data_IF_525664110344
#
_entry.id   IF_525664110344
#
_cell.length_a   1.000
_cell.length_b   1.000
_cell.length_c   1.000
_cell.angle_alpha   90.00
_cell.angle_beta   90.00
_cell.angle_gamma   90.00
#
_symmetry.space_group_name_H-M   'P 1'
#
loop_
_entity.id
_entity.type
_entity.pdbx_description
1 polymer ?
#
# COMPACT_ATOMS: atom_id res chain seq x y z
N UNK A 1 19.18 -25.33 4.54
CA UNK A 1 19.67 -23.98 4.94
C UNK A 1 19.66 -23.50 3.02
N UNK A 2 18.86 -22.70 2.74
CA UNK A 2 19.36 -21.94 1.30
C UNK A 2 19.00 -20.38 1.98
N UNK A 3 20.24 -20.67 0.76
CA UNK A 3 21.13 -19.21 0.50
C UNK A 3 20.06 -18.22 -0.48
N UNK A 4 19.74 -17.01 0.25
CA UNK A 4 19.02 -15.27 -0.92
C UNK A 4 20.18 -15.22 -1.61
N UNK A 5 20.40 -15.60 -2.65
CA UNK A 5 21.11 -14.04 -3.27
C UNK A 5 20.07 -13.36 -3.64
N UNK A 6 20.58 -11.98 -2.82
CA UNK A 6 20.01 -10.68 -3.49
C UNK A 6 21.31 -9.98 -4.47
N UNK A 7 20.80 -9.84 -5.80
CA UNK A 7 21.64 -8.77 -7.17
C UNK A 7 20.82 -7.66 -6.54
N UNK A 8 21.66 -6.49 -6.93
CA UNK A 8 21.77 -5.12 -7.32
C UNK A 8 22.10 -4.72 -8.34
N UNK A 9 21.31 -4.19 -8.87
CA UNK A 9 21.51 -3.66 -10.28
C UNK A 9 21.76 -1.98 -10.65
N UNK A 10 22.99 -1.18 -10.58
CA UNK A 10 23.02 -0.13 -10.93
C UNK A 10 22.90 0.48 -12.42
N UNK A 11 22.25 1.31 -12.73
CA UNK A 11 22.01 1.54 -14.30
C UNK A 11 23.12 2.96 -13.91
N UNK A 12 23.79 2.82 -14.92
CA UNK A 12 24.68 3.61 -15.66
C UNK A 12 24.43 4.99 -16.14
N UNK A 13 25.31 5.87 -15.94
CA UNK A 13 25.14 7.58 -16.10
C UNK A 13 25.30 7.79 -17.83
N UNK A 14 24.36 8.16 -18.32
CA UNK A 14 25.08 8.86 -19.93
C UNK A 14 24.80 10.10 -19.63
N UNK A 15 25.74 10.29 -20.18
CA UNK A 15 25.70 12.36 -20.00
C UNK A 15 25.21 12.68 -21.17
N UNK A 16 24.96 14.08 -21.45
CA UNK A 16 24.16 14.50 -22.98
C UNK A 16 25.28 15.55 -23.18
N UNK A 17 25.54 15.77 -24.51
CA UNK A 17 26.95 16.43 -25.26
C UNK A 17 26.17 18.16 -25.06
N UNK A 18 27.55 18.78 -25.05
CA UNK A 18 27.04 20.27 -24.84
C UNK A 18 27.25 20.42 -26.53
N UNK A 19 25.92 21.32 -27.13
CA UNK A 19 26.34 22.01 -28.57
C UNK A 19 26.35 23.04 -27.95
N UNK A 20 27.07 23.92 -28.39
CA UNK A 20 27.89 25.46 -28.57
C UNK A 20 27.35 25.82 -29.55
N UNK A 21 26.45 27.29 -29.80
CA UNK A 21 26.17 28.06 -31.09
C UNK A 21 26.48 29.13 -30.67
N UNK A 22 27.37 30.11 -31.62
CA UNK A 22 27.99 31.04 -31.52
C UNK A 22 27.32 32.29 -31.65
N UNK A 23 27.76 33.15 -30.92
CA UNK A 23 27.01 34.37 -30.88
C UNK A 23 27.38 35.46 -32.37
N UNK A 24 26.02 36.40 -32.49
CA UNK A 24 25.86 37.15 -33.85
C UNK A 24 25.16 38.62 -32.59
N UNK A 25 25.98 39.46 -33.01
CA UNK A 25 25.84 40.73 -32.20
C UNK A 25 25.29 41.28 -33.66
N UNK A 26 24.53 42.12 -33.10
CA UNK A 26 23.80 43.37 -33.92
C UNK A 26 22.84 44.49 -33.39
N UNK A 27 23.66 45.50 -33.26
CA UNK A 27 23.61 46.91 -32.71
C UNK A 27 22.55 47.41 -33.21
N UNK A 28 21.31 47.65 -32.64
CA UNK A 28 20.07 48.64 -32.99
C UNK A 28 20.07 49.94 -32.12
N UNK A 29 19.54 50.81 -32.46
CA UNK A 29 19.38 51.95 -32.19
C UNK A 29 18.69 52.27 -30.66
N UNK A 30 18.91 53.05 -29.74
CA UNK A 30 18.45 52.92 -28.16
C UNK A 30 16.78 54.06 -28.51
N UNK A 31 15.90 53.25 -28.45
CA UNK A 31 14.46 54.14 -28.55
C UNK A 31 14.56 54.19 -26.96
N UNK A 32 13.84 55.33 -26.41
CA UNK A 32 14.17 56.05 -25.34
C UNK A 32 11.98 55.16 -24.70
N UNK A 33 12.23 54.61 -23.87
CA UNK A 33 11.05 53.84 -23.31
C UNK A 33 10.90 54.68 -22.51
N UNK A 34 9.74 55.73 -22.62
CA UNK A 34 8.58 56.17 -21.62
C UNK A 34 8.37 55.27 -20.73
N UNK A 35 8.98 55.59 -19.43
CA UNK A 35 7.89 54.12 -18.20
C UNK A 35 6.64 54.80 -18.35
N UNK A 36 5.68 54.26 -18.52
CA UNK A 36 4.27 54.08 -18.31
C UNK A 36 4.06 54.02 -16.70
N UNK A 37 3.04 54.68 -15.95
CA UNK A 37 3.02 54.49 -14.76
C UNK A 37 2.23 53.13 -14.51
N UNK A 38 3.03 52.24 -13.87
CA UNK A 38 2.73 50.77 -13.32
C UNK A 38 1.13 51.34 -12.52
N UNK A 39 0.22 50.26 -12.67
CA UNK A 39 -0.90 50.45 -12.08
C UNK A 39 -0.06 50.10 -10.48
N UNK A 40 -0.34 50.51 -9.24
CA UNK A 40 -0.22 49.60 -7.92
C UNK A 40 -0.73 48.79 -7.94
N UNK A 41 -0.39 47.23 -7.77
CA UNK A 41 -0.76 45.87 -7.70
C UNK A 41 -1.00 45.80 -6.08
N UNK A 42 -2.68 46.15 -6.47
CA UNK A 42 -3.48 46.27 -5.09
C UNK A 42 -3.22 44.68 -4.46
N UNK A 43 -2.10 44.76 -3.70
CA UNK A 43 -2.01 43.52 -2.71
C UNK A 43 -3.40 42.74 -2.19
N UNK A 44 -3.55 41.58 -3.02
CA UNK A 44 -5.16 40.81 -2.59
C UNK A 44 -4.83 40.59 -0.89
N UNK A 45 -5.17 40.83 -0.19
CA UNK A 45 -5.10 40.91 1.24
C UNK A 45 -6.09 39.35 0.93
N UNK A 46 -5.13 38.49 1.39
CA UNK A 46 -5.75 36.79 1.00
C UNK A 46 -6.71 36.77 2.25
N UNK A 47 -8.21 36.42 1.48
CA UNK A 47 -9.01 36.19 2.26
C UNK A 47 -8.64 34.87 3.43
N UNK A 48 -9.34 34.49 4.38
CA UNK A 48 -9.03 33.48 5.24
C UNK A 48 -8.93 32.38 4.50
N UNK A 49 -7.96 31.72 4.27
CA UNK A 49 -7.69 30.45 3.62
C UNK A 49 -7.83 29.71 5.01
N UNK A 50 -9.40 28.96 4.67
CA UNK A 50 -9.48 27.80 5.18
C UNK A 50 -8.52 27.04 4.62
N UNK A 51 -7.29 26.62 5.04
CA UNK A 51 -7.05 25.20 4.82
C UNK A 51 -7.77 24.21 5.40
N UNK A 52 -7.93 23.21 4.52
CA UNK A 52 -8.95 21.74 5.17
C UNK A 52 -7.90 21.40 6.26
N UNK A 53 -8.90 20.95 7.38
CA UNK A 53 -8.12 20.55 8.52
C UNK A 53 -7.20 19.16 8.21
N UNK A 54 -6.54 19.03 8.83
CA UNK A 54 -5.40 18.13 8.69
C UNK A 54 -6.32 16.99 8.67
N UNK A 55 -5.96 16.08 7.32
CA UNK A 55 -7.19 15.00 7.70
C UNK A 55 -6.42 14.29 8.99
N UNK A 56 -6.86 14.35 9.98
CA UNK A 56 -6.93 12.98 10.52
C UNK A 56 -7.09 11.52 10.46
N UNK A 57 -6.38 10.60 10.41
CA UNK A 57 -6.43 9.64 9.74
C UNK A 57 -6.94 8.72 11.06
N UNK A 58 -7.84 8.21 10.98
CA UNK A 58 -8.85 7.63 12.25
C UNK A 58 -7.77 6.49 12.72
N UNK A 59 -7.68 5.99 13.61
CA UNK A 59 -7.94 4.63 14.27
C UNK A 59 -8.90 3.81 13.64
N UNK A 60 -8.50 2.94 13.38
CA UNK A 60 -9.93 2.27 12.86
C UNK A 60 -10.35 1.67 14.02
N UNK A 61 -11.86 1.62 14.34
CA UNK A 61 -12.67 0.89 15.44
C UNK A 61 -12.74 -0.06 15.37
N UNK A 62 -13.00 -0.78 16.30
CA UNK A 62 -13.76 -2.09 16.22
C UNK A 62 -13.81 -3.26 14.92
N UNK A 63 -15.44 -2.42 14.72
CA UNK A 63 -16.27 -2.93 13.45
C UNK A 63 -15.15 -2.85 12.25
N UNK A 64 -14.45 -1.72 11.79
CA UNK A 64 -13.58 -1.22 10.61
C UNK A 64 -12.63 -2.20 10.79
N UNK A 65 -11.83 -2.41 11.63
CA UNK A 65 -10.88 -3.30 11.67
C UNK A 65 -11.38 -4.93 11.70
N UNK A 66 -12.48 -5.45 11.72
CA UNK A 66 -13.17 -6.50 12.01
C UNK A 66 -13.30 -6.48 10.10
N UNK A 67 -14.12 -5.56 9.45
CA UNK A 67 -14.43 -5.52 8.18
C UNK A 67 -12.86 -5.68 7.40
N UNK A 68 -12.16 -5.12 7.75
CA UNK A 68 -10.66 -5.18 7.06
C UNK A 68 -10.27 -6.60 6.83
N UNK A 69 -9.92 -6.89 8.47
CA UNK A 69 -9.65 -8.23 8.38
C UNK A 69 -10.22 -9.43 7.02
N UNK A 70 -11.69 -9.58 7.61
CA UNK A 70 -12.60 -10.67 6.75
C UNK A 70 -12.51 -10.20 5.70
N UNK A 71 -12.63 -8.71 4.94
CA UNK A 71 -12.87 -8.78 3.79
C UNK A 71 -11.65 -9.47 2.76
N UNK A 72 -10.50 -8.88 3.47
CA UNK A 72 -9.02 -9.92 2.93
C UNK A 72 -8.61 -11.16 3.22
N UNK A 73 -9.55 -11.74 4.09
CA UNK A 73 -9.55 -13.31 4.01
C UNK A 73 -10.29 -13.90 3.06
N UNK A 74 -11.40 -13.26 3.02
CA UNK A 74 -12.55 -13.25 2.04
C UNK A 74 -12.09 -13.79 0.89
N UNK A 75 -11.13 -12.26 0.34
CA UNK A 75 -10.40 -12.16 -1.09
C UNK A 75 -9.94 -13.09 -1.35
N UNK A 76 -8.92 -13.28 -0.34
CA UNK A 76 -7.66 -14.46 -0.24
C UNK A 76 -8.26 -15.83 -0.90
N UNK A 77 -9.13 -16.18 -0.05
CA UNK A 77 -10.24 -17.14 -0.20
C UNK A 77 -10.80 -17.40 -1.95
N UNK A 78 -11.19 -16.66 -2.19
CA UNK A 78 -12.00 -16.26 -3.73
C UNK A 78 -11.33 -16.72 -4.44
N UNK A 79 -9.58 -15.60 -4.45
CA UNK A 79 -8.84 -15.79 -5.39
C UNK A 79 -8.02 -16.98 -5.64
N UNK A 80 -7.89 -17.79 -4.22
CA UNK A 80 -7.72 -19.49 -4.10
C UNK A 80 -8.31 -19.93 -4.54
N UNK A 81 -9.44 -20.12 -4.85
CA UNK A 81 -10.84 -21.55 -5.30
C UNK A 81 -10.39 -20.97 -6.77
N UNK A 82 -10.77 -19.38 -7.19
CA UNK A 82 -10.43 -18.81 -8.55
C UNK A 82 -9.39 -19.08 -9.49
N UNK A 83 -8.52 -19.25 -8.53
CA UNK A 83 -7.07 -18.58 -9.47
C UNK A 83 -6.66 -17.42 -9.22
N UNK A 84 -7.77 -16.58 -10.00
CA UNK A 84 -7.90 -15.19 -10.10
C UNK A 84 -7.58 -14.42 -8.78
N UNK A 85 -6.42 -13.50 -8.74
CA UNK A 85 -5.77 -12.61 -8.02
C UNK A 85 -6.11 -11.35 -7.94
N UNK A 86 -6.63 -10.69 -9.42
CA UNK A 86 -6.46 -9.67 -9.68
C UNK A 86 -7.75 -8.69 -8.50
N UNK A 87 -8.49 -9.16 -8.13
CA UNK A 87 -9.47 -8.47 -7.36
C UNK A 87 -9.04 -7.90 -5.98
N UNK A 88 -7.91 -8.91 -5.45
CA UNK A 88 -7.26 -8.79 -4.34
C UNK A 88 -6.21 -7.79 -4.00
N UNK A 89 -6.01 -8.03 -5.25
CA UNK A 89 -4.19 -7.17 -6.41
C UNK A 89 -5.04 -5.57 -5.97
N UNK A 90 -6.57 -5.62 -6.65
CA UNK A 90 -7.18 -4.16 -7.54
C UNK A 90 -7.79 -3.20 -6.51
N UNK A 91 -8.13 -4.18 -5.28
CA UNK A 91 -8.83 -3.26 -4.14
C UNK A 91 -7.55 -3.11 -2.84
N UNK A 92 -6.38 -3.25 -3.24
CA UNK A 92 -5.41 -3.01 -2.43
C UNK A 92 -4.76 -1.77 -2.48
N UNK A 93 -3.69 -1.14 -1.58
CA UNK A 93 -2.94 0.13 -1.63
C UNK A 93 -2.47 0.12 -2.72
N UNK A 94 -2.15 1.18 -3.31
CA UNK A 94 -1.06 1.45 -4.35
C UNK A 94 0.67 1.22 -4.44
N UNK A 95 0.66 0.97 -2.92
CA UNK A 95 2.19 -0.02 -3.05
C UNK A 95 2.08 -1.26 -3.13
N UNK A 96 1.30 -1.85 -2.67
CA UNK A 96 0.75 -3.28 -2.97
C UNK A 96 0.33 -3.80 -4.33
N UNK A 97 -0.44 -3.35 -5.01
CA UNK A 97 -0.21 -3.58 -6.45
C UNK A 97 0.76 -3.05 -7.18
N UNK A 98 1.77 -1.97 -6.88
CA UNK A 98 2.65 -2.29 -7.82
C UNK A 98 3.85 -3.01 -7.88
N UNK A 99 4.24 -3.61 -6.41
CA UNK A 99 5.07 -5.03 -6.05
C UNK A 99 4.39 -6.36 -6.04
N UNK A 100 3.27 -6.20 -6.35
CA UNK A 100 2.47 -7.70 -6.88
C UNK A 100 1.37 -7.61 -7.53
N UNK A 101 1.85 -8.88 -8.67
CA UNK A 101 1.13 -9.40 -9.88
C UNK A 101 0.28 -10.33 -9.47
N UNK A 102 -0.93 -10.55 -10.48
CA UNK A 102 -1.50 -11.86 -9.91
C UNK A 102 -0.69 -12.96 -9.95
N UNK A 103 -0.39 -13.30 -10.89
CA UNK A 103 0.60 -14.71 -11.01
C UNK A 103 1.84 -14.58 -9.43
N UNK A 104 2.44 -13.31 -9.02
CA UNK A 104 3.61 -13.64 -7.79
C UNK A 104 2.92 -14.00 -6.48
N UNK A 105 1.27 -13.36 -6.53
CA UNK A 105 0.56 -13.59 -5.80
C UNK A 105 -0.52 -15.19 -5.74
N UNK A 106 -0.55 -15.79 -6.86
CA UNK A 106 -0.47 -17.05 -7.21
C UNK A 106 0.63 -17.90 -6.49
N UNK A 107 1.97 -17.34 -6.32
CA UNK A 107 2.89 -18.03 -6.14
C UNK A 107 2.70 -18.23 -4.38
N UNK A 108 2.33 -16.71 -4.07
CA UNK A 108 2.66 -16.47 -2.39
C UNK A 108 1.59 -17.75 -1.60
N UNK A 109 0.60 -17.71 -2.28
CA UNK A 109 -0.51 -18.53 -1.63
C UNK A 109 -0.66 -19.97 -1.79
N UNK A 110 0.33 -20.12 -2.83
CA UNK A 110 0.20 -22.07 -3.52
C UNK A 110 0.15 -22.58 -2.06
N UNK A 111 1.45 -22.79 -1.16
CA UNK A 111 0.95 -23.07 0.01
C UNK A 111 -0.10 -22.98 0.97
N UNK A 112 -0.72 -22.99 0.87
CA UNK A 112 -1.98 -22.55 1.51
C UNK A 112 -3.20 -23.37 0.87
N UNK A 113 -3.33 -23.03 -0.81
CA UNK A 113 -4.03 -23.60 -1.69
C UNK A 113 -3.37 -25.37 -1.85
N UNK A 114 -1.88 -25.74 -1.49
CA UNK A 114 -1.94 -27.22 -1.77
C UNK A 114 -2.51 -27.56 -0.33
N UNK A 115 -2.50 -26.98 0.87
CA UNK A 115 -3.06 -27.95 1.99
C UNK A 115 -4.56 -27.66 2.06
N UNK A 116 -5.22 -27.53 0.85
CA UNK A 116 -7.09 -27.40 0.79
C UNK A 116 -7.53 -27.02 1.94
N UNK A 117 -6.98 -25.92 2.70
CA UNK A 117 -7.23 -25.26 4.19
C UNK A 117 -8.58 -24.28 3.27
N UNK A 118 -9.64 -24.52 3.42
CA UNK A 118 -11.15 -23.65 3.55
C UNK A 118 -10.73 -23.07 4.52
N UNK A 119 -10.68 -21.24 3.96
CA UNK A 119 -10.49 -20.09 3.90
C UNK A 119 -11.77 -19.64 4.83
N UNK A 120 -13.05 -19.84 3.53
CA UNK A 120 -14.31 -19.69 4.25
C UNK A 120 -14.34 -19.82 6.08
N UNK A 121 -14.23 -20.81 6.55
CA UNK A 121 -14.12 -21.32 7.90
C UNK A 121 -13.77 -19.88 8.85
N UNK A 122 -12.86 -19.18 8.18
CA UNK A 122 -12.32 -18.20 9.24
C UNK A 122 -13.30 -16.76 9.50
N UNK A 123 -14.56 -16.91 8.46
CA UNK A 123 -15.33 -15.65 8.34
C UNK A 123 -16.54 -16.07 9.67
N UNK A 124 -16.75 -17.58 10.06
CA UNK A 124 -17.60 -17.93 10.70
C UNK A 124 -16.72 -18.11 12.44
N UNK A 125 -15.48 -17.86 12.39
CA UNK A 125 -14.83 -17.42 13.73
C UNK A 125 -13.80 -16.31 14.50
N UNK A 126 -14.10 -15.75 15.40
CA UNK A 126 -13.87 -14.34 15.38
C UNK A 126 -12.07 -14.28 15.82
N UNK A 127 -11.33 -13.43 15.21
CA UNK A 127 -9.90 -13.74 15.54
C UNK A 127 -9.14 -13.52 16.45
N UNK A 128 -8.37 -14.46 17.00
CA UNK A 128 -7.53 -14.40 18.71
C UNK A 128 -6.61 -13.01 17.87
N UNK A 129 -6.03 -11.92 18.29
CA UNK A 129 -5.00 -11.24 18.36
C UNK A 129 -3.92 -11.66 18.98
N UNK A 130 -2.53 -11.79 18.24
CA UNK A 130 -1.39 -12.11 19.36
C UNK A 130 -0.54 -11.05 19.48
N UNK A 131 -1.15 -9.61 19.35
CA UNK A 131 -0.60 -8.59 19.15
C UNK A 131 -1.37 -7.41 19.03
N UNK A 132 -1.44 -6.06 19.91
CA UNK A 132 -2.16 -5.47 19.70
C UNK A 132 -2.47 -4.94 18.48
N UNK A 133 -3.70 -4.52 17.89
CA UNK A 133 -3.46 -4.07 17.00
C UNK A 133 -3.06 -2.52 16.71
N UNK A 134 -2.06 -1.48 15.80
CA UNK A 134 -1.06 -0.38 16.14
C UNK A 134 -0.70 -0.12 15.02
N UNK A 135 -0.60 1.76 15.06
CA UNK A 135 0.34 2.13 13.84
C UNK A 135 1.49 1.13 13.92
N UNK A 136 2.23 1.18 13.12
CA UNK A 136 3.40 0.81 12.66
C UNK A 136 4.07 1.83 12.02
N UNK A 137 3.86 2.72 10.96
CA UNK A 137 4.18 4.19 10.69
C UNK A 137 3.13 5.02 10.25
N UNK A 138 3.21 6.45 10.34
CA UNK A 138 2.21 7.01 9.94
C UNK A 138 0.84 6.62 9.36
N UNK A 139 0.75 6.00 8.30
CA UNK A 139 0.19 5.87 7.32
C UNK A 139 -0.48 3.56 7.39
N UNK A 140 0.45 3.17 7.83
CA UNK A 140 -0.13 2.30 8.19
C UNK A 140 -0.10 1.18 9.73
N UNK A 141 -1.07 0.65 9.21
CA UNK A 141 -2.10 -0.04 10.34
C UNK A 141 -1.31 -1.43 9.83
N UNK A 142 -0.88 -2.04 11.94
CA UNK A 142 -0.91 -3.32 11.62
C UNK A 142 -1.67 -4.28 12.56
N UNK A 143 -2.11 -5.16 12.01
CA UNK A 143 -3.05 -6.56 12.73
C UNK A 143 -2.34 -7.94 12.81
N UNK A 144 -2.47 -8.44 14.06
CA UNK A 144 -1.22 -10.27 13.84
C UNK A 144 -2.37 -10.92 14.55
N UNK A 145 -2.83 -12.31 14.01
CA UNK A 145 -3.87 -12.97 15.26
C UNK A 145 -4.04 -13.98 13.70
N UNK A 146 -4.69 -15.08 14.90
CA UNK A 146 -4.94 -16.29 14.24
C UNK A 146 -6.42 -16.50 14.30
N UNK A 147 -7.53 -17.41 13.45
CA UNK A 147 -7.99 -18.07 13.29
C UNK A 147 -7.91 -19.58 13.65
N UNK A 148 -8.46 -19.91 14.55
CA UNK A 148 -8.65 -21.16 15.52
C UNK A 148 -9.49 -22.17 14.78
N UNK A 149 -9.45 -22.39 13.53
CA UNK A 149 -9.89 -23.06 12.75
C UNK A 149 -9.42 -24.74 13.16
N UNK A 150 -10.24 -26.00 12.58
CA UNK A 150 -9.51 -27.70 12.38
C UNK A 150 -10.33 -27.89 11.08
N UNK A 151 -9.33 -28.62 10.71
CA UNK A 151 -7.76 -29.34 11.24
C UNK A 151 -6.58 -28.35 11.87
N UNK A 152 -6.17 -26.92 10.79
CA UNK A 152 -5.48 -25.92 10.23
C UNK A 152 -5.99 -24.96 11.04
N UNK A 153 -5.37 -24.10 12.08
CA UNK A 153 -5.47 -22.57 12.34
C UNK A 153 -4.90 -21.97 11.35
N UNK A 154 -5.20 -21.00 11.23
CA UNK A 154 -4.70 -19.88 10.23
C UNK A 154 -4.01 -18.81 10.93
N UNK A 155 -2.88 -18.90 11.08
CA UNK A 155 -2.17 -17.19 11.35
C UNK A 155 -1.97 -16.40 10.48
N UNK A 156 -2.51 -14.93 10.68
CA UNK A 156 -2.35 -13.69 9.98
C UNK A 156 -1.69 -12.33 10.33
N UNK A 157 -0.96 -11.87 9.94
CA UNK A 157 -0.25 -10.90 9.57
C UNK A 157 -0.40 -10.07 8.56
N UNK A 158 -1.46 -8.80 9.41
CA UNK A 158 -1.88 -8.00 8.14
C UNK A 158 -1.08 -6.74 7.74
N UNK A 159 -1.25 -5.87 6.96
CA UNK A 159 -0.38 -4.50 6.80
C UNK A 159 -1.87 -3.62 6.33
N UNK A 160 -2.25 -2.25 7.05
CA UNK A 160 -3.00 -1.87 5.98
C UNK A 160 -2.73 -0.28 5.95
N UNK A 161 -2.68 0.68 4.59
CA UNK A 161 -2.27 2.12 4.46
C UNK A 161 -3.63 2.88 4.29
N UNK A 162 -3.54 3.81 4.63
CA UNK A 162 -4.59 5.19 4.82
C UNK A 162 -4.37 5.49 3.11
N UNK A 163 -5.34 5.29 2.36
CA UNK A 163 -5.00 5.58 1.24
C UNK A 163 -6.57 6.01 0.66
N UNK A 164 -6.47 7.50 0.18
CA UNK A 164 -7.75 8.11 -0.32
C UNK A 164 -9.11 7.86 0.49
N UNK A 165 -8.86 8.10 2.02
CA UNK A 165 -9.92 8.27 2.52
C UNK A 165 -10.39 6.92 3.09
N UNK A 166 -9.49 5.94 3.13
CA UNK A 166 -9.48 4.78 3.75
C UNK A 166 -8.74 4.04 3.77
N UNK A 167 -8.77 2.92 4.85
CA UNK A 167 -7.46 1.40 4.91
C UNK A 167 -7.88 0.97 3.63
N UNK A 168 -6.63 0.45 3.05
CA UNK A 168 -6.49 -0.84 1.86
C UNK A 168 -5.32 -1.61 2.70
N UNK A 169 -5.49 -2.77 2.18
CA UNK A 169 -4.58 -3.87 2.31
C UNK A 169 -3.11 -3.57 2.12
N UNK A 170 -2.18 -3.30 2.31
CA UNK A 170 -0.55 -3.12 1.98
C UNK A 170 0.40 -3.68 2.30
N UNK A 171 0.12 -5.29 2.72
CA UNK A 171 0.60 -6.58 3.22
C UNK A 171 -0.20 -7.63 3.76
N UNK A 172 0.12 -8.95 3.44
CA UNK A 172 -0.46 -9.91 3.90
C UNK A 172 0.17 -11.13 3.87
N UNK A 173 0.59 -11.46 5.02
CA UNK A 173 1.00 -13.02 5.93
C UNK A 173 -0.03 -14.03 6.19
N UNK A 174 -0.16 -14.85 5.32
CA UNK A 174 -0.89 -15.72 6.24
C UNK A 174 0.03 -17.24 6.66
N UNK A 175 -0.02 -17.92 7.67
CA UNK A 175 0.55 -18.54 8.01
C UNK A 175 -0.42 -20.15 8.67
N UNK A 176 -0.48 -21.34 7.57
CA UNK A 176 -1.29 -22.44 8.29
C UNK A 176 -0.31 -22.56 9.66
N UNK A 177 -1.00 -23.11 10.63
CA UNK A 177 -0.63 -23.67 12.04
C UNK A 177 -1.30 -25.02 12.16
N UNK A 178 -0.37 -25.56 12.26
CA UNK A 178 -1.06 -26.92 13.22
C UNK A 178 -1.23 -27.03 14.54
N UNK A 179 -2.33 -27.34 14.98
CA UNK A 179 -2.41 -27.25 16.28
C UNK A 179 -1.64 -28.35 17.17
N UNK A 180 -0.87 -28.17 17.86
CA UNK A 180 -0.35 -29.06 18.68
C UNK A 180 -1.63 -30.20 19.15
N UNK A 181 -1.00 -31.27 19.20
CA UNK A 181 -2.28 -32.35 19.65
C UNK A 181 -1.94 -32.24 21.48
N UNK A 182 -2.88 -31.54 21.94
CA UNK A 182 -3.36 -31.82 22.80
C UNK A 182 -3.14 -33.00 23.73
N UNK A 183 -1.99 -33.44 24.60
CA UNK A 183 -2.10 -34.53 25.22
C UNK A 183 -3.25 -34.92 26.32
N UNK A 184 -4.33 -36.14 26.01
CA UNK A 184 -4.99 -36.65 26.54
C UNK A 184 -4.65 -37.22 27.86
#
# INVERSE_FOLDING_TARGET
MITTTKAYGLPGLRAPAICLCLASLAAGPAFAQQSAPQPAQQAQQGGPSIQPPPSIRPTPSQLELSKMIWSTIAAVDHANRSGNYSVLRDLSASGFQINNNPAQLAQVFAGIRGLNVDLGNALLVPPTYTAAPQLVREDVFRVQGVFQMRPISIGFDLYYQWEQGRWKLFGVDLQPLEMAAQPG
#
